data_IF_222298149143
#
_entry.id   IF_222298149143
#
_cell.length_a   1.000
_cell.length_b   1.000
_cell.length_c   1.000
_cell.angle_alpha   90.00
_cell.angle_beta   90.00
_cell.angle_gamma   90.00
#
_symmetry.space_group_name_H-M   'P 1'
#
loop_
_entity.id
_entity.type
_entity.pdbx_description
1 polymer ?
#
# COMPACT_ATOMS: atom_id res chain seq x y z
N UNK A 1 -27.22 -16.85 -1.11
CA UNK A 1 -27.40 -15.37 -2.23
C UNK A 1 -26.39 -14.11 -1.79
N UNK A 2 -25.27 -14.01 -2.41
CA UNK A 2 -24.90 -12.75 -2.13
C UNK A 2 -25.57 -11.31 -1.82
N UNK A 3 -25.59 -10.87 -0.76
CA UNK A 3 -26.63 -10.03 -0.60
C UNK A 3 -25.43 -8.49 -1.27
N UNK A 4 -26.11 -7.87 -2.42
CA UNK A 4 -26.23 -7.06 -2.45
C UNK A 4 -25.76 -5.97 -1.68
N UNK A 5 -24.06 -5.42 -1.79
CA UNK A 5 -24.33 -3.78 -0.68
C UNK A 5 -24.71 -3.17 -0.98
N UNK A 6 -25.80 -2.22 -0.44
CA UNK A 6 -26.06 -1.02 -0.72
C UNK A 6 -24.77 0.20 -0.84
N UNK A 7 -24.97 1.33 -1.91
CA UNK A 7 -24.03 1.84 -1.76
C UNK A 7 -23.91 2.84 -0.54
N UNK A 8 -24.83 2.98 0.53
CA UNK A 8 -24.60 3.45 1.73
C UNK A 8 -23.61 2.88 2.74
N UNK A 9 -24.01 1.87 2.33
CA UNK A 9 -23.45 0.63 3.49
C UNK A 9 -21.85 0.22 2.89
N UNK A 10 -21.73 0.06 2.07
CA UNK A 10 -19.89 0.05 0.65
C UNK A 10 -19.84 1.78 1.27
N UNK A 11 -20.55 3.02 1.09
CA UNK A 11 -19.40 4.27 1.76
C UNK A 11 -19.16 3.93 3.34
N UNK A 12 -20.03 3.62 3.85
CA UNK A 12 -20.11 3.62 5.35
C UNK A 12 -18.64 2.38 5.58
N UNK A 13 -18.28 1.45 5.12
CA UNK A 13 -17.35 0.73 4.62
C UNK A 13 -16.06 1.39 4.63
N UNK A 14 -15.97 1.63 3.26
CA UNK A 14 -14.94 2.56 2.80
C UNK A 14 -14.14 3.76 3.79
N UNK A 15 -15.33 4.58 4.45
CA UNK A 15 -14.89 5.06 5.52
C UNK A 15 -14.34 4.74 6.97
N UNK A 16 -15.31 3.96 6.95
CA UNK A 16 -14.69 3.13 8.44
C UNK A 16 -13.09 2.59 8.33
N UNK A 17 -13.16 2.06 6.70
CA UNK A 17 -11.44 1.59 6.87
C UNK A 17 -10.59 2.35 6.84
N UNK A 18 -10.70 3.57 6.16
CA UNK A 18 -9.72 4.98 6.08
C UNK A 18 -9.28 5.51 7.63
N UNK A 19 -10.68 5.58 8.73
CA UNK A 19 -10.50 6.02 10.02
C UNK A 19 -9.56 4.76 10.51
N UNK A 20 -9.94 3.62 10.17
CA UNK A 20 -9.13 2.48 10.97
C UNK A 20 -8.12 2.16 11.02
N UNK A 21 -7.49 2.88 9.46
CA UNK A 21 -6.20 2.52 8.64
C UNK A 21 -5.01 3.85 9.69
N UNK A 22 -6.08 4.80 9.51
CA UNK A 22 -5.09 6.07 10.14
C UNK A 22 -5.13 5.90 11.67
N UNK A 23 -5.86 5.61 12.07
CA UNK A 23 -5.65 4.84 13.60
C UNK A 23 -4.48 3.97 13.91
N UNK A 24 -4.19 2.94 12.82
CA UNK A 24 -3.43 1.63 12.70
C UNK A 24 -2.28 2.19 12.79
N UNK A 25 -1.80 3.42 11.48
CA UNK A 25 -1.02 3.70 11.57
C UNK A 25 -0.29 4.76 12.06
N UNK A 26 -0.76 5.55 13.01
CA UNK A 26 -0.92 6.59 13.64
C UNK A 26 0.18 6.91 13.92
N UNK A 27 1.04 5.88 14.91
CA UNK A 27 2.37 6.25 15.10
C UNK A 27 3.98 6.86 13.77
N UNK A 28 3.28 6.28 13.16
CA UNK A 28 4.19 6.41 11.87
C UNK A 28 3.68 7.67 11.12
N UNK A 29 2.25 7.95 10.98
CA UNK A 29 1.54 9.05 10.31
C UNK A 29 2.61 10.73 10.93
N UNK A 30 2.22 10.27 12.57
CA UNK A 30 2.56 11.15 13.56
C UNK A 30 3.98 11.38 13.80
N UNK A 31 4.65 10.61 13.64
CA UNK A 31 6.30 10.50 13.57
C UNK A 31 6.79 11.23 11.80
N UNK A 32 6.09 11.03 11.06
CA UNK A 32 6.74 11.57 9.88
C UNK A 32 5.79 13.03 9.64
N UNK A 33 4.86 13.52 10.34
CA UNK A 33 4.20 14.30 10.00
C UNK A 33 3.24 14.28 9.01
N UNK A 34 2.86 13.16 8.49
CA UNK A 34 2.12 12.71 7.32
C UNK A 34 0.48 13.01 7.73
N UNK A 35 -0.19 13.71 6.92
CA UNK A 35 -1.68 14.29 6.83
C UNK A 35 -1.96 13.73 5.33
N UNK A 36 -1.91 12.17 4.82
CA UNK A 36 -2.18 11.80 3.56
C UNK A 36 -3.55 12.00 3.72
N UNK A 37 -4.30 12.00 2.21
CA UNK A 37 -5.60 11.98 1.77
C UNK A 37 -5.40 10.79 1.66
N UNK A 38 -6.92 10.25 1.38
CA UNK A 38 -7.53 8.54 1.46
C UNK A 38 -6.53 8.04 -0.29
N UNK A 39 -6.42 8.95 -1.25
CA UNK A 39 -6.35 8.13 -2.04
C UNK A 39 -4.65 7.85 -1.82
N UNK A 40 -4.02 8.74 -0.71
CA UNK A 40 -2.64 8.56 -0.90
C UNK A 40 -2.14 7.73 -0.26
N UNK A 41 -3.18 7.69 1.34
CA UNK A 41 -3.01 6.43 1.94
C UNK A 41 -2.86 5.27 1.36
N UNK A 42 -4.08 5.24 0.47
CA UNK A 42 -4.84 4.10 0.05
C UNK A 42 -3.34 3.75 -1.15
N UNK A 43 -2.70 4.64 -1.92
CA UNK A 43 -1.58 4.43 -2.63
C UNK A 43 0.13 3.78 -1.96
N UNK A 44 -0.24 4.19 -0.67
CA UNK A 44 0.99 3.91 0.38
C UNK A 44 0.67 2.43 0.50
N UNK A 45 -0.91 2.25 1.25
CA UNK A 45 -0.42 1.20 1.92
C UNK A 45 -0.41 0.04 0.22
N UNK A 46 -0.91 -0.21 -1.06
CA UNK A 46 -0.60 -0.64 -2.20
C UNK A 46 0.58 -1.02 -2.35
N UNK A 47 1.77 0.18 -1.91
CA UNK A 47 3.08 -0.09 -2.43
C UNK A 47 4.22 -0.87 -1.18
N UNK A 48 3.31 -0.80 0.02
CA UNK A 48 4.28 -0.96 1.70
C UNK A 48 4.41 -2.55 1.08
N UNK A 49 4.07 -3.53 0.57
CA UNK A 49 4.42 -4.89 0.71
C UNK A 49 5.74 -5.22 -0.20
N UNK A 50 6.17 -4.22 -0.51
CA UNK A 50 7.28 -3.89 -1.23
C UNK A 50 8.58 -3.50 -0.27
N UNK A 51 8.28 -2.46 0.41
CA UNK A 51 9.20 -1.55 1.62
C UNK A 51 9.17 -3.31 2.57
N UNK A 52 7.95 -4.13 2.82
CA UNK A 52 8.72 -4.58 3.76
C UNK A 52 9.68 -5.69 3.57
N UNK A 53 9.21 -6.63 2.31
CA UNK A 53 9.97 -7.17 1.43
C UNK A 53 11.64 -7.24 1.57
N UNK A 54 11.53 -5.70 1.09
CA UNK A 54 13.19 -5.31 0.88
C UNK A 54 13.80 -5.11 2.54
N UNK A 55 12.81 -4.85 3.24
CA UNK A 55 13.72 -4.43 4.79
C UNK A 55 13.91 -5.58 5.82
N UNK A 56 13.62 -7.09 5.27
CA UNK A 56 13.98 -8.41 5.88
C UNK A 56 15.26 -8.02 6.83
N UNK A 57 15.89 -7.75 6.51
CA UNK A 57 17.30 -7.14 6.88
C UNK A 57 17.95 -6.11 7.44
N UNK A 58 16.60 -4.84 7.35
CA UNK A 58 17.16 -3.88 8.54
C UNK A 58 18.10 -2.96 7.24
N UNK A 59 18.54 -3.37 6.00
CA UNK A 59 19.83 -2.88 5.37
C UNK A 59 19.05 -2.48 3.93
N UNK A 60 19.47 -1.10 3.06
CA UNK A 60 19.51 -1.70 2.15
C UNK A 60 20.74 -1.12 1.33
N UNK A 61 20.59 -2.17 0.63
CA UNK A 61 21.73 -2.70 -0.92
C UNK A 61 21.20 -1.36 -2.07
N UNK A 62 21.80 -1.62 -2.90
CA UNK A 62 21.53 -1.49 -4.07
C UNK A 62 20.79 -1.30 -5.29
N UNK A 63 20.53 -2.74 -5.56
CA UNK A 63 19.28 -3.47 -5.79
C UNK A 63 18.00 -2.59 -5.31
N UNK A 64 17.73 -2.83 -3.85
CA UNK A 64 16.74 -2.34 -3.41
C UNK A 64 16.56 -0.92 -3.31
N UNK A 65 17.74 -0.62 -3.11
CA UNK A 65 17.05 1.03 -3.64
C UNK A 65 16.74 1.67 -4.75
N UNK A 66 17.00 0.79 -6.51
CA UNK A 66 16.83 0.65 -7.37
C UNK A 66 15.19 0.35 -7.27
N UNK A 67 14.69 -0.53 -6.88
CA UNK A 67 13.28 -0.72 -6.45
C UNK A 67 12.73 0.22 -6.13
N UNK A 68 12.73 0.63 -4.61
CA UNK A 68 12.38 2.06 -4.12
C UNK A 68 12.15 3.09 -5.22
N UNK A 69 13.42 3.81 -5.84
CA UNK A 69 12.90 4.40 -7.10
C UNK A 69 11.86 3.89 -8.03
N UNK A 70 12.07 3.08 -8.22
CA UNK A 70 10.60 2.40 -9.44
C UNK A 70 9.20 2.18 -9.12
N UNK A 71 9.18 2.18 -7.76
CA UNK A 71 8.00 2.14 -6.91
C UNK A 71 7.79 3.64 -6.70
N UNK A 72 8.76 4.31 -6.82
CA UNK A 72 8.44 5.56 -6.35
C UNK A 72 7.89 6.50 -8.24
N UNK A 73 8.57 6.01 -8.67
CA UNK A 73 7.93 6.47 -10.09
C UNK A 73 6.45 6.11 -10.56
N UNK A 74 6.29 4.59 -9.75
CA UNK A 74 4.71 4.74 -9.55
C UNK A 74 3.82 5.65 -9.41
N UNK A 75 3.96 6.48 -8.20
CA UNK A 75 3.19 7.93 -7.83
C UNK A 75 3.46 8.50 -8.92
N UNK A 76 4.23 9.28 -9.69
CA UNK A 76 4.52 10.03 -10.12
C UNK A 76 3.43 9.87 -11.59
N UNK A 77 2.66 8.79 -12.05
CA UNK A 77 2.16 8.44 -13.24
C UNK A 77 0.48 8.13 -12.69
N UNK A 78 0.34 9.14 -12.06
CA UNK A 78 -1.43 9.69 -11.94
C UNK A 78 -2.37 8.35 -11.23
N UNK A 79 -1.27 7.29 -10.08
CA UNK A 79 -2.07 6.00 -9.95
C UNK A 79 -3.03 6.55 -8.56
N UNK A 80 -3.23 8.10 -8.33
CA UNK A 80 -3.73 8.32 -6.91
C UNK A 80 -5.27 7.86 -7.15
N UNK A 81 -6.33 6.86 -6.70
CA UNK A 81 -7.50 6.78 -6.74
C UNK A 81 -8.31 7.77 -6.58
N UNK A 82 -8.29 9.08 -7.42
CA UNK A 82 -9.19 9.80 -6.94
C UNK A 82 -10.44 10.26 -6.75
N UNK A 83 -11.26 8.78 -6.91
CA UNK A 83 -12.48 8.51 -6.55
C UNK A 83 -12.73 8.40 -5.41
N UNK A 84 -11.73 8.14 -4.12
CA UNK A 84 -11.65 8.03 -2.95
C UNK A 84 -11.45 9.28 -2.32
N UNK A 85 -11.45 10.22 -3.05
CA UNK A 85 -11.33 11.86 -2.67
C UNK A 85 -12.66 12.02 -2.28
N UNK A 86 -13.25 11.48 -3.17
CA UNK A 86 -14.97 11.91 -2.20
C UNK A 86 -15.89 11.47 -1.24
N UNK A 87 -14.44 10.73 -0.51
CA UNK A 87 -14.87 10.46 1.07
C UNK A 87 -14.49 11.66 1.93
N UNK A 88 -14.78 11.03 3.31
CA UNK A 88 -14.51 12.06 4.19
C UNK A 88 -12.68 12.29 4.43
N UNK A 89 -12.29 13.09 4.27
CA UNK A 89 -10.95 12.84 4.66
C UNK A 89 -10.13 14.24 5.50
N UNK A 90 -9.04 13.96 6.12
CA UNK A 90 -8.29 15.06 7.02
C UNK A 90 -8.20 16.49 6.87
N UNK A 91 -8.47 17.26 8.11
CA UNK A 91 -8.28 18.84 7.88
C UNK A 91 -7.43 19.52 7.01
N UNK A 92 -5.62 19.01 7.01
CA UNK A 92 -4.93 19.05 6.54
C UNK A 92 -4.08 18.48 5.30
N UNK A 93 -5.09 17.55 4.51
CA UNK A 93 -4.00 16.86 3.79
C UNK A 93 -3.03 17.62 3.20
N UNK A 94 -2.29 16.66 2.70
CA UNK A 94 -0.68 17.54 2.04
C UNK A 94 -1.01 17.25 0.47
N UNK A 95 -0.67 18.32 -0.27
CA UNK A 95 -0.81 18.17 -2.15
C UNK A 95 -0.22 17.31 -2.46
N UNK A 96 -0.77 16.81 -3.83
CA UNK A 96 -0.41 15.44 -4.50
C UNK A 96 1.09 15.68 -5.04
N UNK A 97 1.50 16.87 -5.22
CA UNK A 97 2.35 17.12 -5.68
C UNK A 97 3.75 17.39 -4.27
N UNK A 98 3.34 17.52 -3.17
CA UNK A 98 4.59 17.26 -2.35
C UNK A 98 4.45 15.71 -1.84
N UNK A 99 3.30 15.25 -1.86
CA UNK A 99 3.47 13.35 -1.74
C UNK A 99 4.09 13.03 -2.72
N UNK A 100 4.27 12.91 -4.15
CA UNK A 100 4.77 12.50 -5.24
C UNK A 100 6.90 12.77 -4.43
N UNK A 101 7.16 14.28 -4.05
CA UNK A 101 8.32 14.70 -4.38
C UNK A 101 8.68 13.55 -2.45
N UNK A 102 7.93 13.55 -1.41
CA UNK A 102 8.26 13.12 -0.33
C UNK A 102 8.12 11.22 0.06
N UNK A 103 7.70 10.80 -1.38
CA UNK A 103 7.27 9.55 -1.05
C UNK A 103 8.34 8.26 -1.35
N UNK A 104 9.61 9.12 -2.21
CA UNK A 104 10.48 8.16 -2.31
C UNK A 104 11.57 7.92 -0.56
N UNK A 105 11.60 9.51 -0.38
CA UNK A 105 12.14 9.11 1.54
C UNK A 105 11.20 8.55 2.18
N UNK A 106 10.21 8.49 2.24
CA UNK A 106 8.67 7.83 3.24
C UNK A 106 9.10 5.90 2.87
N UNK A 107 9.03 5.56 1.80
CA UNK A 107 9.34 4.07 1.17
C UNK A 107 11.29 3.67 1.87
N UNK A 108 12.09 4.52 1.93
CA UNK A 108 13.33 4.89 2.34
C UNK A 108 13.23 4.22 3.95
N UNK A 109 12.67 5.26 4.50
CA UNK A 109 12.25 5.31 5.76
C UNK A 109 11.65 3.99 6.35
N UNK A 110 10.70 3.86 5.67
CA UNK A 110 10.27 2.19 5.85
C UNK A 110 11.13 1.30 5.94
N UNK A 111 11.57 0.95 5.06
CA UNK A 111 12.84 -0.29 4.77
C UNK A 111 13.55 -0.10 5.88
N UNK A 112 13.73 0.96 6.37
CA UNK A 112 14.94 1.13 7.62
C UNK A 112 14.53 0.90 9.15
N UNK A 113 13.20 1.56 9.15
CA UNK A 113 12.42 1.25 10.32
C UNK A 113 11.22 0.23 9.96
N UNK A 114 11.34 -1.17 9.25
CA UNK A 114 10.32 -1.98 9.26
C UNK A 114 10.24 -2.45 10.43
N UNK A 115 11.20 -2.72 11.66
CA UNK A 115 11.21 -3.76 12.63
C UNK A 115 9.90 -2.86 13.88
N UNK A 116 9.74 -1.76 13.86
CA UNK A 116 8.85 -0.82 14.50
C UNK A 116 7.34 -0.70 13.73
N UNK A 117 7.36 -0.66 11.99
CA UNK A 117 6.42 -0.51 11.59
C UNK A 117 5.52 -1.37 11.30
N UNK A 118 5.97 -2.73 10.70
CA UNK A 118 5.90 -3.85 9.84
C UNK A 118 3.94 -4.36 10.19
N UNK A 119 4.28 -4.63 11.56
CA UNK A 119 2.55 -5.02 12.55
C UNK A 119 1.74 -4.19 12.21
N UNK A 120 1.95 -2.88 12.14
CA UNK A 120 0.47 -1.67 11.70
C UNK A 120 0.41 -2.15 10.28
N UNK A 121 1.40 -2.27 8.89
CA UNK A 121 1.41 -2.08 8.13
C UNK A 121 0.63 -3.18 7.56
N UNK A 122 1.33 -4.36 8.07
CA UNK A 122 0.08 -5.49 7.94
C UNK A 122 -0.93 -5.70 8.10
N UNK A 123 -1.51 -5.35 9.04
CA UNK A 123 -2.84 -5.29 9.76
C UNK A 123 -3.36 -4.31 9.07
N UNK A 124 -3.13 -2.98 8.31
CA UNK A 124 -3.74 -2.18 7.18
C UNK A 124 -4.00 -2.29 5.84
N UNK A 125 -2.89 -3.39 5.70
CA UNK A 125 -2.75 -4.07 4.36
C UNK A 125 -4.10 -5.18 4.57
N UNK A 126 -3.96 -6.14 5.63
CA UNK A 126 -5.36 -6.97 5.65
C UNK A 126 -6.56 -6.27 5.81
N UNK A 127 -6.45 -5.67 6.01
CA UNK A 127 -7.88 -5.20 6.13
C UNK A 127 -8.19 -3.83 4.84
N UNK A 128 -7.37 -3.73 3.99
CA UNK A 128 -7.52 -3.16 2.38
C UNK A 128 -7.86 -4.38 1.76
N UNK A 129 -7.38 -5.81 1.63
CA UNK A 129 -7.81 -6.75 1.21
C UNK A 129 -8.48 -7.28 1.68
N UNK A 130 -9.67 -7.00 3.09
CA UNK A 130 -10.99 -7.38 3.41
C UNK A 130 -11.64 -7.13 3.09
N UNK A 131 -11.24 -5.10 3.05
CA UNK A 131 -12.56 -4.71 2.35
C UNK A 131 -12.61 -4.36 0.65
N UNK A 132 -11.40 -4.76 -0.30
CA UNK A 132 -11.90 -5.58 -1.25
C UNK A 132 -12.94 -6.71 -1.68
N UNK A 133 -12.57 -7.54 -0.86
CA UNK A 133 -13.33 -9.05 -0.89
C UNK A 133 -14.66 -8.67 -0.05
N UNK A 134 -14.82 -7.46 0.37
CA UNK A 134 -16.36 -6.87 0.95
C UNK A 134 -17.35 -6.10 -0.32
N UNK A 135 -16.48 -5.38 -0.82
CA UNK A 135 -17.13 -4.58 -1.58
C UNK A 135 -17.17 -4.74 -3.10
N UNK A 136 -15.92 -5.60 -3.33
CA UNK A 136 -15.89 -6.35 -4.72
C UNK A 136 -17.23 -6.76 -4.88
N UNK A 137 -18.13 -6.66 -5.56
CA UNK A 137 -19.57 -7.41 -6.42
C UNK A 137 -18.92 -8.41 -7.50
N UNK A 138 -19.50 -9.22 -7.14
CA UNK A 138 -19.41 -10.52 -8.45
C UNK A 138 -19.24 -10.12 -9.88
N UNK A 139 -19.71 -8.88 -10.74
CA UNK A 139 -19.67 -8.43 -11.52
C UNK A 139 -19.41 -7.22 -12.25
N UNK A 140 -18.48 -6.56 -11.51
CA UNK A 140 -17.46 -5.95 -11.59
C UNK A 140 -16.22 -5.69 -11.72
N UNK A 141 -15.32 -5.70 -13.30
CA UNK A 141 -14.39 -6.25 -13.57
C UNK A 141 -13.45 -5.47 -13.13
N UNK A 142 -11.57 -5.93 -13.12
CA UNK A 142 -10.45 -4.90 -13.33
C UNK A 142 -9.94 -4.57 -12.20
N UNK A 143 -10.65 -3.96 -10.62
CA UNK A 143 -9.79 -3.29 -9.30
C UNK A 143 -9.37 -4.32 -8.23
N UNK A 144 -9.27 -5.41 -8.45
CA UNK A 144 -8.97 -6.59 -7.22
C UNK A 144 -8.12 -5.55 -6.54
N UNK A 145 -7.38 -5.22 -5.63
CA UNK A 145 -6.47 -5.31 -4.33
C UNK A 145 -5.45 -6.01 -4.62
N UNK A 146 -6.14 -7.26 -4.12
CA UNK A 146 -5.09 -8.69 -4.22
C UNK A 146 -4.40 -8.80 -5.48
N UNK A 147 -5.21 -8.74 -6.50
CA UNK A 147 -4.30 -8.49 -7.86
C UNK A 147 -3.42 -7.41 -7.93
N UNK A 148 -3.41 -6.06 -7.86
CA UNK A 148 -2.59 -5.41 -7.95
C UNK A 148 -1.17 -5.51 -6.81
N UNK A 149 -1.65 -5.48 -5.75
CA UNK A 149 -0.49 -6.32 -4.97
C UNK A 149 0.94 -7.14 -5.79
N UNK A 150 -0.40 -8.27 -5.95
CA UNK A 150 0.30 -9.21 -6.66
C UNK A 150 0.85 -8.78 -8.30
N UNK A 151 0.47 -8.37 -8.65
CA UNK A 151 1.14 -7.85 -10.32
C UNK A 151 2.11 -6.74 -10.19
N UNK A 152 2.13 -6.02 -9.12
CA UNK A 152 3.15 -4.98 -8.77
C UNK A 152 4.12 -5.78 -8.15
N UNK A 153 4.10 -6.32 -7.20
CA UNK A 153 5.23 -7.00 -6.43
C UNK A 153 6.12 -8.26 -7.85
N UNK A 154 5.23 -9.05 -8.57
CA UNK A 154 5.55 -9.41 -9.76
C UNK A 154 6.13 -8.65 -10.89
N UNK A 155 5.86 -7.13 -11.23
CA UNK A 155 6.64 -6.28 -11.75
C UNK A 155 7.91 -6.07 -11.26
N UNK A 156 8.27 -5.67 -10.10
CA UNK A 156 9.33 -5.44 -9.33
C UNK A 156 10.35 -6.34 -9.47
N UNK A 157 9.99 -8.02 -8.91
CA UNK A 157 10.17 -8.75 -9.38
C UNK A 157 11.13 -8.91 -10.64
N UNK A 158 10.35 -8.62 -12.19
CA UNK A 158 10.78 -9.09 -13.30
C UNK A 158 11.48 -7.60 -13.84
N UNK A 159 11.56 -6.53 -13.11
CA UNK A 159 12.13 -5.90 -13.55
C UNK A 159 13.63 -5.26 -12.91
N UNK A 160 13.85 -5.77 -11.71
CA UNK A 160 14.98 -5.28 -10.71
C UNK A 160 15.63 -6.99 -10.73
N UNK A 161 15.57 -7.71 -10.65
CA UNK A 161 16.08 -9.26 -10.80
C UNK A 161 16.38 -10.04 -11.66
N UNK A 162 17.73 -10.64 -11.24
CA UNK A 162 18.19 -11.82 -11.99
C UNK A 162 17.19 -13.03 -11.83
N UNK A 163 18.04 -13.85 -12.52
CA UNK A 163 17.94 -15.19 -12.52
C UNK A 163 18.03 -16.04 -11.10
N UNK A 164 18.86 -15.25 -10.38
CA UNK A 164 19.44 -16.24 -8.80
C UNK A 164 18.96 -15.35 -7.49
N UNK A 165 18.08 -13.82 -8.25
CA UNK A 165 17.70 -13.47 -6.71
C UNK A 165 17.03 -13.70 -5.58
N UNK A 166 17.83 -13.51 -4.53
CA UNK A 166 17.01 -14.09 -2.95
C UNK A 166 15.76 -13.00 -2.48
N UNK A 167 15.56 -11.96 -3.44
CA UNK A 167 14.53 -10.66 -3.30
C UNK A 167 13.51 -11.59 -3.69
N UNK A 168 13.41 -12.36 -4.88
CA UNK A 168 12.10 -12.93 -4.93
C UNK A 168 11.53 -14.14 -3.71
N UNK A 169 12.43 -14.75 -3.04
CA UNK A 169 12.31 -15.17 -1.73
C UNK A 169 11.59 -14.34 -0.94
N UNK A 170 12.23 -12.98 -0.74
CA UNK A 170 11.38 -11.95 0.27
C UNK A 170 10.05 -11.31 -0.13
N UNK A 171 9.70 -11.39 -1.31
CA UNK A 171 8.62 -11.24 -2.13
C UNK A 171 7.88 -12.05 -2.22
N UNK A 172 7.82 -13.58 -2.32
CA UNK A 172 6.96 -14.62 -1.87
C UNK A 172 6.80 -14.62 -0.47
N UNK A 173 7.44 -14.49 0.36
CA UNK A 173 7.26 -14.68 1.99
C UNK A 173 6.11 -13.38 2.44
N UNK A 174 6.30 -12.17 1.89
CA UNK A 174 5.42 -11.12 1.89
C UNK A 174 3.94 -11.16 1.45
N UNK A 175 4.04 -12.22 -0.08
CA UNK A 175 2.96 -12.26 -0.52
C UNK A 175 1.76 -13.60 0.76
N UNK A 176 2.94 -14.40 0.95
CA UNK A 176 2.30 -15.55 1.99
C UNK A 176 1.59 -15.11 3.37
N UNK A 177 2.85 -13.76 4.10
CA UNK A 177 1.99 -13.19 5.01
C UNK A 177 0.76 -12.18 4.40
N UNK A 178 0.43 -12.02 3.68
CA UNK A 178 -0.92 -11.34 2.99
C UNK A 178 -1.95 -12.48 2.66
N UNK A 179 -1.47 -13.70 2.94
CA UNK A 179 -2.59 -15.06 2.69
C UNK A 179 -2.76 -14.86 0.76
N UNK A 180 -2.12 -14.23 0.33
CA UNK A 180 -1.99 -14.06 -1.68
C UNK A 180 -0.89 -15.11 -2.52
N UNK A 181 -0.47 -16.01 -1.64
CA UNK A 181 0.29 -16.93 -2.50
C UNK A 181 0.19 -18.31 -2.07
#
# INVERSE_FOLDING_TARGET
MPTELTPETERALIEKFFAEARQTLHEYLSERELELSNAQLFALLLVSPITIAIASDGSLDFSEVNMLVDIAAYFEKDVLPKQLDHFTQPEKVMSDNHFRKIVFSELRYLSLHMAEHEAALLMALHQLIHLDDTVSRPQASSFSVRRRIVEMMQSVIYNNLGPDAVEESKLRAVLQKLGLA
#
